data_IF_810724682249
#
_entry.id   IF_810724682249
#
_cell.length_a   1.000
_cell.length_b   1.000
_cell.length_c   1.000
_cell.angle_alpha   90.00
_cell.angle_beta   90.00
_cell.angle_gamma   90.00
#
_symmetry.space_group_name_H-M   'P 1'
#
loop_
_entity.id
_entity.type
_entity.pdbx_description
1 polymer ?
#
# COMPACT_ATOMS: atom_id res chain seq x y z
N UNK A 1 2.81 -6.97 -16.38
CA UNK A 1 3.54 -6.10 -15.40
C UNK A 1 4.56 -7.00 -13.97
N UNK A 2 5.26 -6.65 -13.91
CA UNK A 2 6.85 -7.37 -13.17
C UNK A 2 6.60 -6.60 -11.97
N UNK A 3 5.69 -7.21 -11.29
CA UNK A 3 5.58 -6.46 -9.61
C UNK A 3 6.60 -6.62 -9.00
N UNK A 4 6.81 -8.01 -9.52
CA UNK A 4 8.49 -8.35 -8.57
C UNK A 4 9.66 -7.67 -8.82
N UNK A 5 9.61 -7.19 -9.86
CA UNK A 5 11.17 -6.24 -10.02
C UNK A 5 11.14 -5.33 -9.92
N UNK A 6 9.73 -4.50 -9.85
CA UNK A 6 9.61 -3.06 -9.00
C UNK A 6 9.92 -3.40 -7.81
N UNK A 7 8.95 -4.08 -6.85
CA UNK A 7 9.21 -4.31 -5.36
C UNK A 7 10.76 -4.74 -5.19
N UNK A 8 11.41 -5.49 -5.78
CA UNK A 8 12.66 -5.80 -5.52
C UNK A 8 13.42 -4.94 -5.42
N UNK A 9 13.66 -3.93 -6.53
CA UNK A 9 14.13 -2.16 -6.33
C UNK A 9 13.91 -1.38 -4.94
N UNK A 10 12.61 -1.37 -4.80
CA UNK A 10 12.07 -0.67 -3.34
C UNK A 10 12.51 -0.95 -2.94
N UNK A 11 12.55 -2.44 -2.22
CA UNK A 11 13.35 -3.27 -1.07
C UNK A 11 14.33 -3.28 -1.13
N UNK A 12 15.47 -2.61 -1.81
CA UNK A 12 16.99 -2.60 -1.81
C UNK A 12 16.61 -1.06 -1.30
N UNK A 13 16.60 0.20 -1.79
CA UNK A 13 16.63 1.25 -1.83
C UNK A 13 15.99 2.34 -1.01
N UNK A 14 14.64 1.78 -0.38
CA UNK A 14 14.09 2.07 0.60
C UNK A 14 13.61 1.38 1.76
N UNK A 15 14.11 2.82 2.74
CA UNK A 15 14.15 2.19 3.99
C UNK A 15 12.34 1.88 4.53
N UNK A 16 12.41 0.72 5.97
CA UNK A 16 10.82 0.69 6.22
C UNK A 16 10.07 2.39 6.22
N UNK A 17 10.51 3.09 6.70
CA UNK A 17 9.16 4.57 6.84
C UNK A 17 9.09 4.83 5.07
N UNK A 18 9.70 4.86 4.22
CA UNK A 18 9.60 5.44 2.82
C UNK A 18 8.60 4.21 2.31
N UNK A 19 8.74 3.17 2.23
CA UNK A 19 8.00 1.80 2.05
C UNK A 19 6.32 1.92 2.74
N UNK A 20 6.56 2.51 3.63
CA UNK A 20 5.07 2.74 4.59
C UNK A 20 4.66 4.10 3.89
N UNK A 21 5.34 4.79 3.23
CA UNK A 21 4.48 6.31 2.87
C UNK A 21 4.18 5.79 1.47
N UNK A 22 4.83 4.69 0.43
CA UNK A 22 4.54 4.60 -0.59
C UNK A 22 3.19 3.68 -0.23
N UNK A 23 3.05 2.74 0.24
CA UNK A 23 1.77 1.86 1.17
C UNK A 23 0.95 2.91 1.30
N UNK A 24 1.00 4.37 2.12
CA UNK A 24 -0.44 4.98 2.36
C UNK A 24 -0.52 5.55 0.80
N UNK A 25 0.49 6.26 0.03
CA UNK A 25 -0.03 6.76 -1.25
C UNK A 25 -0.68 5.76 -2.24
N UNK A 26 -0.62 4.09 -1.98
CA UNK A 26 -1.10 3.18 -2.87
C UNK A 26 -2.66 3.07 -2.16
N UNK A 27 -2.73 3.53 -1.00
CA UNK A 27 -4.19 3.30 -0.44
C UNK A 27 -5.11 4.85 -0.69
N UNK A 28 -4.34 5.81 -1.02
CA UNK A 28 -4.93 7.44 -1.21
C UNK A 28 -5.47 7.11 -2.84
N UNK A 29 -5.29 6.13 -3.61
CA UNK A 29 -5.32 5.86 -4.97
C UNK A 29 -6.39 4.86 -5.05
N UNK A 30 -6.55 3.90 -4.30
CA UNK A 30 -7.59 3.11 -4.27
C UNK A 30 -8.87 3.60 -3.71
N UNK A 31 -8.62 4.24 -2.76
CA UNK A 31 -9.68 4.96 -2.32
C UNK A 31 -10.57 6.26 -3.12
N UNK A 32 -9.44 6.98 -4.31
CA UNK A 32 -9.73 7.58 -4.88
C UNK A 32 -11.20 7.35 -5.76
N UNK A 33 -11.45 6.21 -6.14
CA UNK A 33 -12.77 5.79 -6.45
C UNK A 33 -14.08 5.60 -5.54
N UNK A 34 -13.81 6.36 -4.55
CA UNK A 34 -15.21 6.32 -4.23
C UNK A 34 -15.36 4.44 -3.02
N UNK A 35 -15.06 3.53 -3.77
CA UNK A 35 -15.34 2.14 -3.64
C UNK A 35 -13.76 1.24 -3.89
N UNK A 36 -13.48 1.13 -2.78
CA UNK A 36 -12.64 0.21 -2.91
C UNK A 36 -13.10 -1.52 -3.29
N UNK A 37 -12.93 -2.22 -4.43
CA UNK A 37 -13.44 -3.26 -5.12
C UNK A 37 -12.61 -4.24 -4.21
N UNK A 38 -12.76 -5.29 -4.21
CA UNK A 38 -11.99 -6.67 -4.06
C UNK A 38 -10.93 -7.06 -4.51
N UNK A 39 -10.95 -6.25 -5.90
CA UNK A 39 -9.30 -6.64 -6.77
C UNK A 39 -8.07 -5.61 -6.42
N UNK A 40 -8.88 -4.54 -5.91
CA UNK A 40 -7.70 -3.47 -5.30
C UNK A 40 -7.13 -3.80 -4.08
N UNK A 41 -8.28 -4.46 -3.07
CA UNK A 41 -7.97 -4.85 -1.56
C UNK A 41 -6.81 -5.45 -1.95
N UNK A 42 -6.98 -6.80 -2.36
CA UNK A 42 -6.52 -7.53 -3.01
C UNK A 42 -4.39 -7.14 -3.07
N UNK A 43 -4.75 -6.14 -4.28
CA UNK A 43 -3.36 -5.91 -4.97
C UNK A 43 -2.67 -5.21 -3.82
N UNK A 44 -3.26 -3.98 -2.87
CA UNK A 44 -2.30 -3.38 -2.00
C UNK A 44 -1.95 -4.11 -1.30
N UNK A 45 -2.71 -6.02 -0.36
CA UNK A 45 -2.07 -6.46 -0.05
C UNK A 45 -1.12 -7.59 -0.50
N UNK A 46 -0.84 -7.78 -2.27
CA UNK A 46 0.08 -8.50 -2.51
C UNK A 46 0.93 -7.15 -2.32
N UNK A 47 1.08 -6.05 -2.56
CA UNK A 47 2.02 -5.10 -2.97
C UNK A 47 2.94 -5.18 -1.34
N UNK A 48 1.97 -5.09 -1.00
CA UNK A 48 2.46 -5.09 0.89
C UNK A 48 3.12 -6.06 1.58
N UNK A 49 3.12 -7.07 1.16
CA UNK A 49 4.07 -8.64 1.12
C UNK A 49 4.74 -9.07 0.43
N UNK A 50 4.55 -8.55 -0.76
CA UNK A 50 6.17 -7.97 -1.74
C UNK A 50 7.40 -6.53 -1.20
N UNK A 51 6.93 -5.97 -0.30
CA UNK A 51 7.26 -5.02 0.16
C UNK A 51 8.01 -5.49 1.38
N UNK A 52 7.91 -6.62 1.70
CA UNK A 52 8.05 -7.16 3.33
C UNK A 52 7.54 -5.81 4.53
N UNK A 53 6.37 -5.78 4.47
CA UNK A 53 5.62 -5.01 5.41
C UNK A 53 4.84 -5.77 6.03
N UNK A 54 4.23 -5.84 7.50
CA UNK A 54 3.14 -6.91 8.31
C UNK A 54 2.38 -6.28 7.93
N UNK A 55 1.10 -6.79 8.30
CA UNK A 55 -0.18 -7.13 8.13
C UNK A 55 -0.68 -5.45 9.12
N UNK A 56 0.16 -5.91 10.20
CA UNK A 56 -0.62 -4.38 10.89
C UNK A 56 -0.32 -2.97 10.39
N UNK A 57 1.20 -2.84 9.60
CA UNK A 57 1.37 -1.55 8.99
C UNK A 57 -0.10 -1.28 7.92
N UNK A 58 -0.16 -2.32 7.13
CA UNK A 58 -1.01 -2.23 6.52
C UNK A 58 -2.51 -1.77 6.32
N UNK A 59 -2.39 -2.33 7.54
CA UNK A 59 -4.19 -1.91 8.31
C UNK A 59 -4.27 -0.55 8.74
N UNK A 60 -2.68 -0.07 9.67
CA UNK A 60 -2.98 1.21 10.48
C UNK A 60 -2.45 2.17 9.10
N UNK A 61 -2.01 1.96 7.70
CA UNK A 61 -2.27 2.73 6.38
C UNK A 61 -3.20 2.70 5.92
N UNK A 62 -4.17 2.09 6.13
CA UNK A 62 -5.43 2.02 5.54
C UNK A 62 -6.62 2.59 6.31
N UNK A 63 -6.43 2.50 7.79
CA UNK A 63 -7.15 3.48 8.44
C UNK A 63 -6.46 4.85 8.45
N UNK A 64 -5.40 5.39 8.11
CA UNK A 64 -5.04 6.73 8.13
C UNK A 64 -5.36 7.19 7.01
N UNK A 65 -5.33 6.74 5.73
CA UNK A 65 -6.19 7.25 4.60
C UNK A 65 -7.31 7.19 4.57
N UNK A 66 -8.57 6.37 4.92
CA UNK A 66 -9.62 6.11 4.80
C UNK A 66 -10.18 7.56 5.94
N UNK A 67 -9.43 7.85 7.22
CA UNK A 67 -9.73 9.06 8.13
C UNK A 67 -9.44 10.29 7.04
N UNK A 68 -8.45 10.63 6.13
CA UNK A 68 -7.96 11.82 5.36
C UNK A 68 -8.99 12.06 4.39
N UNK A 69 -9.76 10.86 3.30
CA UNK A 69 -10.50 10.57 2.55
C UNK A 69 -12.00 11.62 2.94
N UNK A 70 -12.33 10.92 4.30
CA UNK A 70 -13.60 10.41 5.23
C UNK A 70 -13.88 12.47 5.80
N UNK A 71 -12.80 13.11 5.65
CA UNK A 71 -12.52 14.28 6.26
C UNK A 71 -12.92 15.60 5.51
#
# INVERSE_FOLDING_TARGET
MDLWQFTNAINRHFSVQEKLQLIDKIWEIAYADEIINQHEDYLVHKIADLLHLSHRQLIDAKLKVAKEVSG
#
